data_IF_978715276926
#
_entry.id   IF_978715276926
#
_cell.length_a   1.000
_cell.length_b   1.000
_cell.length_c   1.000
_cell.angle_alpha   90.00
_cell.angle_beta   90.00
_cell.angle_gamma   90.00
#
_symmetry.space_group_name_H-M   'P 1'
#
loop_
_entity.id
_entity.type
_entity.pdbx_description
1 polymer ?
#
# COMPACT_ATOMS: atom_id res chain seq x y z
N UNK A 1 -27.74 -10.01 0.01
CA UNK A 1 -26.36 -10.32 -0.22
C UNK A 1 -25.87 -9.22 0.41
N UNK A 2 -24.67 -9.11 1.81
CA UNK A 2 -24.48 -8.06 2.29
C UNK A 2 -23.43 -7.14 1.38
N UNK A 3 -23.97 -5.86 1.77
CA UNK A 3 -23.49 -4.64 0.82
C UNK A 3 -21.75 -4.62 1.22
N UNK A 4 -21.16 -4.64 2.16
CA UNK A 4 -19.59 -4.89 2.40
C UNK A 4 -19.02 -5.61 1.39
N UNK A 5 -19.83 -6.98 1.16
CA UNK A 5 -18.88 -8.32 0.24
C UNK A 5 -19.26 -8.11 -0.97
N UNK A 6 -20.28 -6.65 -1.58
CA UNK A 6 -20.35 -6.25 -2.78
C UNK A 6 -18.77 -5.31 -2.79
N UNK A 7 -18.41 -4.42 -1.85
CA UNK A 7 -17.38 -3.43 -1.97
C UNK A 7 -15.72 -3.64 -2.45
N UNK A 8 -16.21 -5.14 -1.53
CA UNK A 8 -14.80 -6.14 -1.68
C UNK A 8 -14.91 -6.87 -2.59
N UNK A 9 -15.78 -7.29 -3.80
CA UNK A 9 -16.00 -7.43 -4.91
C UNK A 9 -15.53 -6.42 -6.00
N UNK A 10 -16.51 -5.27 -6.07
CA UNK A 10 -16.03 -4.78 -6.95
C UNK A 10 -14.36 -3.80 -7.11
N UNK A 11 -14.00 -3.84 -5.66
CA UNK A 11 -12.53 -3.39 -6.08
C UNK A 11 -11.22 -4.33 -6.54
N UNK A 12 -11.55 -5.76 -5.91
CA UNK A 12 -10.62 -6.51 -6.44
C UNK A 12 -11.27 -6.59 -7.88
N UNK A 13 -12.53 -6.72 -8.06
CA UNK A 13 -12.46 -6.83 -9.88
C UNK A 13 -11.55 -5.90 -10.52
N UNK A 14 -11.42 -4.45 -10.09
CA UNK A 14 -10.96 -3.68 -10.61
C UNK A 14 -9.52 -4.31 -10.59
N UNK A 15 -8.79 -4.45 -9.54
CA UNK A 15 -7.51 -4.85 -9.57
C UNK A 15 -6.98 -6.40 -10.45
N UNK A 16 -8.25 -7.19 -10.37
CA UNK A 16 -7.89 -8.20 -11.62
C UNK A 16 -7.98 -7.50 -12.77
N UNK A 17 -8.85 -7.04 -13.12
CA UNK A 17 -8.81 -6.58 -14.61
C UNK A 17 -7.49 -5.58 -15.13
N UNK A 18 -6.94 -4.82 -14.27
CA UNK A 18 -5.42 -4.17 -14.10
C UNK A 18 -4.50 -5.28 -14.54
N UNK A 19 -4.34 -6.68 -13.55
CA UNK A 19 -3.18 -7.52 -13.61
C UNK A 19 -3.58 -8.45 -15.11
N UNK A 20 -4.90 -8.16 -15.22
CA UNK A 20 -5.03 -9.42 -16.72
C UNK A 20 -4.56 -8.45 -18.30
N UNK A 21 -4.36 -7.37 -18.16
CA UNK A 21 -3.61 -6.44 -19.02
C UNK A 21 -2.89 -6.16 -19.07
N UNK A 22 -1.92 -6.58 -17.61
CA UNK A 22 -0.67 -6.23 -17.37
C UNK A 22 -0.10 -5.34 -17.13
N UNK A 23 -0.41 -4.64 -16.06
CA UNK A 23 -0.67 -3.04 -15.67
C UNK A 23 -1.22 -3.20 -13.94
N UNK A 24 -0.21 -3.90 -13.35
CA UNK A 24 -0.58 -3.70 -12.01
C UNK A 24 -0.72 -2.46 -11.11
N UNK A 25 -1.51 -2.18 -10.68
CA UNK A 25 -2.53 -0.61 -10.08
C UNK A 25 -0.94 0.05 -9.29
N UNK A 26 0.14 -0.81 -9.02
CA UNK A 26 0.89 -0.53 -8.15
C UNK A 26 2.56 -0.27 -8.92
N UNK A 27 2.44 -0.24 -9.68
CA UNK A 27 3.69 -0.33 -10.94
C UNK A 27 3.14 0.92 -11.62
N UNK A 28 3.34 2.24 -11.60
CA UNK A 28 2.76 3.30 -12.73
C UNK A 28 3.65 3.16 -13.78
N UNK A 29 3.21 2.92 -14.73
CA UNK A 29 3.70 3.72 -16.37
C UNK A 29 4.45 5.00 -16.10
N UNK A 30 5.41 5.43 -16.55
CA UNK A 30 6.16 6.12 -16.16
C UNK A 30 5.64 7.76 -16.96
N UNK A 31 5.19 8.26 -16.45
CA UNK A 31 5.26 10.21 -16.54
C UNK A 31 6.07 10.49 -16.31
N UNK A 32 6.32 12.34 -16.74
CA UNK A 32 7.24 13.03 -16.36
C UNK A 32 7.48 13.40 -14.79
N UNK A 33 7.64 12.59 -14.05
CA UNK A 33 7.67 12.87 -12.59
C UNK A 33 7.77 12.25 -11.87
N UNK A 34 8.05 12.40 -10.67
CA UNK A 34 8.37 11.23 -9.50
C UNK A 34 6.16 10.43 -8.52
N UNK A 35 7.02 9.47 -8.73
CA UNK A 35 5.87 8.77 -8.11
C UNK A 35 5.41 9.17 -6.72
N UNK A 36 4.32 9.94 -6.33
CA UNK A 36 3.25 10.45 -5.52
C UNK A 36 2.57 9.77 -4.70
N UNK A 37 2.26 9.88 -3.30
CA UNK A 37 1.05 9.23 -3.03
C UNK A 37 -0.60 10.28 -3.62
N UNK A 38 -1.55 9.62 -3.67
CA UNK A 38 -2.54 10.27 -3.77
C UNK A 38 -2.94 11.43 -2.69
N UNK A 39 -3.46 12.44 -2.84
CA UNK A 39 -3.83 13.18 -1.77
C UNK A 39 -5.30 13.43 -1.71
N UNK A 40 -5.70 13.92 -0.60
CA UNK A 40 -7.09 14.99 -0.60
C UNK A 40 -6.91 16.29 -0.80
N UNK A 41 -7.44 16.89 -2.11
CA UNK A 41 -7.08 18.30 -2.33
C UNK A 41 -7.59 19.53 -0.58
N UNK A 42 -8.68 19.36 -0.34
CA UNK A 42 -9.08 19.96 0.17
C UNK A 42 -7.99 20.03 1.78
N UNK A 43 -8.01 18.72 2.13
CA UNK A 43 -7.46 18.28 3.25
C UNK A 43 -5.66 18.53 3.69
N UNK A 44 -5.26 18.22 2.19
CA UNK A 44 -3.72 18.04 2.31
C UNK A 44 -3.46 16.39 2.68
N UNK A 45 -4.22 15.56 3.00
CA UNK A 45 -4.05 13.96 3.66
C UNK A 45 -3.77 13.49 2.67
N UNK A 46 -2.62 12.33 2.51
CA UNK A 46 -2.04 11.45 2.09
C UNK A 46 -3.35 10.23 1.83
N UNK A 47 -4.18 9.62 0.71
CA UNK A 47 -5.02 8.53 0.63
C UNK A 47 -3.94 7.29 1.07
N UNK A 48 -4.34 6.35 1.57
CA UNK A 48 -3.95 5.02 2.45
C UNK A 48 -4.28 4.19 2.10
N UNK A 49 -3.45 2.71 2.01
CA UNK A 49 -3.69 1.49 2.13
C UNK A 49 -4.22 0.92 0.73
N UNK A 50 -5.59 0.05 0.84
CA UNK A 50 -6.18 0.04 -0.61
C UNK A 50 -6.24 1.03 -1.51
N UNK A 51 -6.74 2.12 -1.21
CA UNK A 51 -7.32 3.76 -1.61
C UNK A 51 -5.60 3.78 -2.77
N UNK A 52 -4.56 4.02 -2.56
CA UNK A 52 -3.43 4.16 -2.88
C UNK A 52 -3.70 3.49 -4.33
N UNK A 53 -3.51 2.55 -4.51
CA UNK A 53 -3.34 1.90 -5.92
C UNK A 53 -4.61 1.88 -7.11
N UNK A 54 -5.93 2.02 -6.32
CA UNK A 54 -6.83 2.34 -7.19
C UNK A 54 -7.25 4.08 -7.78
N UNK A 55 -6.68 4.87 -6.43
CA UNK A 55 -6.56 5.85 -6.80
C UNK A 55 -5.67 6.12 -8.22
N UNK A 56 -4.20 5.31 -8.18
CA UNK A 56 -3.04 5.78 -9.09
C UNK A 56 -3.58 4.92 -10.20
N UNK A 57 -4.17 3.86 -10.35
CA UNK A 57 -5.11 3.50 -11.48
C UNK A 57 -6.03 4.44 -12.20
N UNK A 58 -6.72 4.59 -11.15
CA UNK A 58 -7.73 6.10 -11.72
C UNK A 58 -6.77 6.99 -12.46
N UNK A 59 -5.87 7.39 -12.18
CA UNK A 59 -5.24 8.61 -12.51
C UNK A 59 -4.66 7.88 -14.19
N UNK A 60 -3.84 6.76 -13.87
CA UNK A 60 -3.48 6.49 -15.16
C UNK A 60 -4.16 5.98 -16.35
N UNK A 61 -5.60 5.28 -16.09
CA UNK A 61 -6.53 5.14 -16.86
C UNK A 61 -7.48 6.58 -17.72
N UNK A 62 -7.58 7.59 -17.15
CA UNK A 62 -7.89 8.73 -17.28
C UNK A 62 -6.78 9.51 -17.71
N UNK A 63 -5.52 9.50 -17.21
CA UNK A 63 -4.34 10.70 -17.96
C UNK A 63 -4.08 11.70 -17.62
N UNK A 64 -4.86 11.55 -15.85
CA UNK A 64 -4.68 12.88 -14.93
C UNK A 64 -3.50 13.08 -13.99
N UNK A 65 -3.03 13.90 -14.81
CA UNK A 65 -1.23 14.38 -13.94
C UNK A 65 -1.41 14.67 -12.68
N UNK A 66 -2.34 15.32 -12.06
CA UNK A 66 -2.16 15.73 -10.52
C UNK A 66 -2.68 14.17 -9.79
N UNK A 67 -2.01 14.32 -9.04
CA UNK A 67 -2.74 13.06 -7.99
C UNK A 67 -3.53 13.46 -6.61
N UNK A 68 -4.44 14.66 -6.98
CA UNK A 68 -5.19 15.24 -6.06
C UNK A 68 -6.44 15.03 -6.16
N UNK A 69 -7.56 14.72 -5.18
CA UNK A 69 -8.70 13.91 -5.22
C UNK A 69 -9.52 14.59 -4.47
N UNK A 70 -10.62 15.09 -4.17
CA UNK A 70 -11.66 15.33 -3.49
C UNK A 70 -12.89 15.14 -4.08
N UNK A 71 -13.78 14.54 -2.69
CA UNK A 71 -15.50 14.74 -2.88
C UNK A 71 -15.99 15.70 -3.82
N UNK A 72 -17.22 15.14 -4.35
CA UNK A 72 -18.10 16.39 -4.73
C UNK A 72 -18.03 17.47 -3.92
N UNK A 73 -18.59 17.31 -2.78
CA UNK A 73 -18.65 18.57 -1.60
C UNK A 73 -17.55 19.23 -1.99
N UNK A 74 -16.96 18.40 -1.12
CA UNK A 74 -15.54 19.29 -0.89
C UNK A 74 -14.93 20.32 -2.67
N UNK A 75 -15.26 20.05 -3.89
CA UNK A 75 -14.98 20.62 -4.60
C UNK A 75 -15.89 22.23 -4.85
N UNK A 76 -17.53 21.47 -4.23
CA UNK A 76 -18.17 22.73 -4.01
C UNK A 76 -18.10 23.80 -3.41
N UNK A 77 -17.59 22.90 -2.21
CA UNK A 77 -17.31 23.73 -0.66
C UNK A 77 -15.71 25.07 -1.01
N UNK A 78 -14.78 24.28 -1.90
CA UNK A 78 -13.80 24.71 -2.51
C UNK A 78 -14.18 26.00 -3.38
N UNK A 79 -15.55 26.39 -3.83
CA UNK A 79 -15.87 27.59 -4.68
C UNK A 79 -16.04 26.91 -6.32
N UNK A 80 -15.51 25.52 -6.32
CA UNK A 80 -15.60 24.97 -7.85
C UNK A 80 -16.58 24.26 -8.32
N UNK A 81 -16.68 23.39 -9.16
CA UNK A 81 -17.51 22.54 -9.41
C UNK A 81 -16.74 21.23 -10.37
N UNK A 82 -17.52 20.20 -10.01
CA UNK A 82 -17.07 19.31 -11.40
C UNK A 82 -17.81 19.09 -11.82
N UNK A 83 -17.48 19.12 -13.57
CA UNK A 83 -17.74 19.40 -15.01
C UNK A 83 -18.95 18.23 -14.89
N UNK A 84 -20.05 18.60 -15.71
CA UNK A 84 -21.19 18.08 -16.44
C UNK A 84 -20.57 16.86 -16.66
N UNK A 85 -21.00 15.43 -16.41
CA UNK A 85 -20.88 14.44 -17.52
C UNK A 85 -19.38 13.41 -16.76
N UNK A 86 -18.76 14.11 -15.94
CA UNK A 86 -17.24 13.41 -15.25
C UNK A 86 -17.71 12.28 -14.88
N UNK A 87 -16.97 11.16 -14.72
CA UNK A 87 -17.28 9.91 -13.78
C UNK A 87 -16.17 9.62 -12.75
N UNK A 88 -16.63 10.00 -11.65
CA UNK A 88 -16.23 9.81 -9.79
C UNK A 88 -14.85 8.64 -10.10
N UNK A 89 -14.37 8.37 -9.48
CA UNK A 89 -12.95 7.38 -9.03
C UNK A 89 -14.07 6.35 -7.77
N UNK A 90 -13.98 5.67 -7.99
CA UNK A 90 -13.92 4.35 -6.31
C UNK A 90 -13.02 4.67 -5.46
N UNK A 91 -13.45 4.36 -3.89
CA UNK A 91 -12.34 4.45 -2.62
C UNK A 91 -13.17 4.29 -1.89
N UNK A 92 -12.52 3.91 -1.05
CA UNK A 92 -13.00 2.94 0.23
C UNK A 92 -12.52 3.83 1.83
N UNK A 93 -13.80 3.47 2.76
CA UNK A 93 -13.34 4.34 3.81
C UNK A 93 -13.96 3.02 4.82
N UNK A 94 -12.98 3.12 5.69
CA UNK A 94 -12.85 2.07 6.82
C UNK A 94 -13.54 3.02 8.26
N UNK A 95 -14.39 2.07 8.69
CA UNK A 95 -14.88 2.40 9.69
C UNK A 95 -14.80 1.78 10.84
N UNK A 96 -13.55 1.53 11.84
CA UNK A 96 -14.07 0.75 12.72
C UNK A 96 -15.10 1.12 13.73
N UNK A 97 -15.42 -0.04 13.84
CA UNK A 97 -17.02 -0.54 14.83
C UNK A 97 -16.76 -1.68 15.92
N UNK A 98 -16.49 -1.09 16.92
CA UNK A 98 -17.05 -2.42 18.27
C UNK A 98 -18.37 -2.90 18.60
N UNK A 99 -18.35 -4.33 18.98
CA UNK A 99 -20.02 -5.12 19.25
C UNK A 99 -19.62 -5.81 20.44
N UNK A 100 -20.00 -6.11 21.28
CA UNK A 100 -20.46 -6.58 22.74
C UNK A 100 -20.46 -8.18 22.26
N UNK A 101 -19.72 -8.99 22.57
CA UNK A 101 -20.19 -10.47 22.01
C UNK A 101 -21.33 -10.78 23.45
N UNK A 102 -22.33 -11.62 22.79
CA UNK A 102 -23.40 -11.52 23.00
C UNK A 102 -23.24 -13.54 23.38
N UNK A 103 -23.91 -13.67 24.15
CA UNK A 103 -24.31 -15.63 24.62
C UNK A 103 -25.22 -15.91 23.83
N UNK A 104 -25.56 -16.94 24.13
CA UNK A 104 -27.20 -17.76 23.08
C UNK A 104 -28.07 -17.34 23.69
N UNK A 105 -27.94 -16.31 24.99
CA UNK A 105 -29.25 -16.01 25.77
C UNK A 105 -29.39 -14.52 25.68
N UNK A 106 -28.20 -13.71 25.05
CA UNK A 106 -28.11 -12.22 24.83
C UNK A 106 -27.40 -11.31 25.83
N UNK A 107 -26.81 -12.24 26.75
CA UNK A 107 -26.26 -11.26 27.62
C UNK A 107 -25.11 -11.45 27.35
N UNK A 108 -23.77 -10.27 27.78
CA UNK A 108 -22.55 -10.16 27.44
C UNK A 108 -22.12 -11.13 28.03
N UNK A 109 -21.05 -11.28 26.64
CA UNK A 109 -19.63 -12.58 27.56
C UNK A 109 -18.71 -11.74 27.99
N UNK A 110 -18.36 -12.15 29.67
CA UNK A 110 -16.91 -11.30 30.11
C UNK A 110 -15.91 -12.26 29.79
N UNK A 111 -14.92 -11.06 29.84
CA UNK A 111 -13.15 -11.63 29.18
C UNK A 111 -12.87 -11.82 31.04
N UNK A 112 -11.15 -12.22 30.57
CA UNK A 112 -10.59 -12.77 31.89
C UNK A 112 -10.80 -11.88 33.26
N UNK A 113 -11.17 -10.79 32.71
CA UNK A 113 -11.09 -9.21 33.64
C UNK A 113 -12.28 -8.98 34.31
N UNK A 114 -13.65 -9.68 33.89
CA UNK A 114 -14.79 -9.02 34.03
C UNK A 114 -15.50 -8.66 32.84
N UNK A 115 -15.07 -7.85 32.41
CA UNK A 115 -15.22 -6.68 31.31
C UNK A 115 -15.89 -7.80 30.04
N UNK A 116 -16.96 -6.73 29.35
CA UNK A 116 -17.37 -7.53 28.23
C UNK A 116 -16.45 -7.69 27.28
N UNK A 117 -16.47 -8.66 26.65
CA UNK A 117 -15.55 -9.10 25.68
C UNK A 117 -15.76 -8.45 24.57
N UNK A 118 -15.51 -7.66 23.38
CA UNK A 118 -15.64 -6.66 22.43
C UNK A 118 -14.68 -7.31 21.23
N UNK A 119 -15.94 -7.63 20.28
CA UNK A 119 -15.28 -8.01 18.98
C UNK A 119 -14.98 -6.78 18.06
N UNK A 120 -13.84 -6.12 17.53
CA UNK A 120 -13.64 -5.25 16.56
C UNK A 120 -14.02 -6.01 15.14
N UNK A 121 -14.38 -4.90 15.29
CA UNK A 121 -14.39 -5.34 13.04
C UNK A 121 -14.39 -4.13 12.40
N UNK A 122 -14.10 -3.70 11.00
CA UNK A 122 -13.92 -2.83 9.92
C UNK A 122 -16.02 -2.99 9.98
N UNK A 123 -16.63 -1.81 9.44
CA UNK A 123 -17.61 -1.41 8.36
C UNK A 123 -17.11 -0.56 7.59
N UNK A 124 -16.97 -1.51 6.17
CA UNK A 124 -16.37 -0.90 4.62
C UNK A 124 -17.38 -0.45 4.07
N UNK A 125 -17.12 1.19 3.77
CA UNK A 125 -18.01 2.10 2.81
C UNK A 125 -17.38 2.21 1.66
N UNK A 126 -18.51 2.74 0.48
CA UNK A 126 -17.81 2.70 -0.68
C UNK A 126 -17.37 4.53 -0.41
N UNK A 127 -17.03 5.45 -1.09
CA UNK A 127 -17.30 6.42 -1.82
C UNK A 127 -16.85 6.74 -3.03
N UNK A 128 -16.93 8.44 -3.41
CA UNK A 128 -16.63 8.49 -4.70
C UNK A 128 -15.70 10.04 -4.35
N UNK A 129 -14.83 9.48 -5.35
CA UNK A 129 -13.81 10.53 -5.53
C UNK A 129 -13.31 11.43 -7.48
N UNK A 130 -13.28 12.31 -7.57
CA UNK A 130 -13.07 12.91 -8.75
C UNK A 130 -11.75 13.72 -8.75
N UNK A 131 -10.56 13.55 -9.62
CA UNK A 131 -9.56 14.60 -9.76
C UNK A 131 -9.85 15.51 -9.89
N UNK A 132 -8.98 16.76 -9.38
CA UNK A 132 -9.07 18.23 -9.55
C UNK A 132 -8.96 18.29 -10.99
N UNK A 133 -8.13 17.89 -12.10
CA UNK A 133 -8.42 17.64 -13.20
C UNK A 133 -9.65 17.81 -13.94
N UNK A 134 -10.49 17.05 -13.17
CA UNK A 134 -12.11 17.22 -13.36
C UNK A 134 -13.23 18.30 -13.05
N UNK A 135 -12.58 18.84 -12.51
CA UNK A 135 -13.24 20.31 -11.90
C UNK A 135 -12.78 21.75 -12.72
N UNK A 136 -14.03 22.50 -12.37
CA UNK A 136 -13.87 23.83 -12.72
C UNK A 136 -13.66 24.72 -11.24
N UNK A 137 -13.50 25.77 -11.45
CA UNK A 137 -13.56 27.18 -10.65
C UNK A 137 -13.11 27.24 -9.37
N UNK A 138 -11.89 25.59 -9.11
CA UNK A 138 -11.20 25.33 -7.96
C UNK A 138 -9.97 26.28 -7.81
N UNK A 139 -9.92 26.91 -6.17
CA UNK A 139 -8.36 27.40 -6.77
C UNK A 139 -7.24 26.90 -6.90
N UNK A 140 -6.05 27.94 -7.57
CA UNK A 140 -4.96 27.95 -8.33
C UNK A 140 -3.72 26.93 -7.32
N UNK A 141 -4.01 26.31 -6.05
CA UNK A 141 -3.52 25.83 -5.12
C UNK A 141 -3.97 24.34 -5.32
N UNK A 142 -4.78 24.53 -6.06
CA UNK A 142 -5.49 22.76 -5.93
C UNK A 142 -4.44 21.69 -7.21
N UNK A 143 -4.11 22.79 -7.94
CA UNK A 143 -3.43 22.51 -9.26
C UNK A 143 -1.92 22.70 -9.08
N UNK A 144 -1.30 23.00 -7.95
CA UNK A 144 0.20 23.01 -7.89
C UNK A 144 0.65 21.55 -7.87
N UNK A 145 1.49 21.27 -8.22
CA UNK A 145 2.46 20.28 -8.22
C UNK A 145 2.57 19.59 -6.77
N UNK A 146 2.89 18.59 -6.64
CA UNK A 146 2.93 17.80 -5.33
C UNK A 146 4.56 18.24 -5.17
N UNK A 147 5.05 18.68 -3.95
CA UNK A 147 6.38 18.62 -3.87
C UNK A 147 6.79 16.99 -3.68
N UNK A 148 7.94 17.04 -4.73
CA UNK A 148 8.76 16.28 -5.19
C UNK A 148 10.06 15.79 -3.59
N UNK A 149 10.61 14.81 -3.64
CA UNK A 149 11.62 14.84 -2.40
C UNK A 149 12.80 15.09 -3.06
N UNK A 150 13.27 15.62 -2.39
CA UNK A 150 14.51 16.31 -3.18
C UNK A 150 16.12 15.48 -3.42
N UNK A 151 15.96 14.41 -2.27
CA UNK A 151 17.25 13.49 -2.49
C UNK A 151 16.93 11.94 -2.17
N UNK A 152 16.25 11.34 -3.11
CA UNK A 152 15.32 10.46 -3.20
C UNK A 152 16.14 8.92 -2.63
N UNK A 153 17.40 8.75 -2.97
CA UNK A 153 18.37 8.21 -2.43
C UNK A 153 18.33 7.92 -0.94
N UNK A 154 19.32 9.38 -0.91
CA UNK A 154 18.78 9.73 1.08
C UNK A 154 18.10 9.10 1.52
N UNK A 155 16.62 9.05 1.42
CA UNK A 155 15.62 8.77 2.10
C UNK A 155 15.49 7.08 2.04
N UNK A 156 16.29 6.62 0.91
CA UNK A 156 15.92 5.48 0.76
C UNK A 156 17.05 4.60 1.41
N UNK A 157 18.16 5.14 1.52
CA UNK A 157 19.27 5.04 2.41
C UNK A 157 19.00 5.12 3.87
N UNK A 158 18.20 6.39 4.36
CA UNK A 158 17.93 6.17 5.89
C UNK A 158 17.04 5.40 5.98
N UNK A 159 15.72 4.89 5.14
CA UNK A 159 14.81 3.50 5.59
C UNK A 159 15.43 2.43 5.56
N UNK A 160 16.68 2.03 5.33
CA UNK A 160 17.76 1.10 5.12
C UNK A 160 18.62 0.99 6.32
N UNK A 161 19.06 2.08 6.43
CA UNK A 161 19.90 2.35 7.85
C UNK A 161 19.33 1.90 8.91
N UNK A 162 18.05 3.07 9.02
CA UNK A 162 16.81 3.32 10.49
C UNK A 162 16.44 1.99 10.39
N UNK A 163 16.11 0.92 9.47
CA UNK A 163 15.20 -0.48 9.71
C UNK A 163 16.21 -1.48 10.74
N UNK A 164 17.33 -1.20 11.26
CA UNK A 164 17.53 -2.18 11.88
C UNK A 164 18.30 -3.22 11.23
N UNK A 165 17.95 -3.94 10.23
CA UNK A 165 18.00 -5.02 9.33
C UNK A 165 19.14 -5.21 8.40
N UNK A 166 19.98 -5.86 8.83
CA UNK A 166 21.40 -6.48 7.58
C UNK A 166 21.27 -6.15 6.95
N UNK A 167 22.20 -5.40 5.83
CA UNK A 167 21.77 -5.82 4.56
C UNK A 167 22.79 -6.28 3.64
N UNK A 168 23.02 -7.74 3.08
CA UNK A 168 24.56 -7.82 3.39
C UNK A 168 24.90 -8.21 1.02
N UNK A 169 25.89 -7.38 0.19
CA UNK A 169 25.78 -7.46 -1.14
C UNK A 169 26.62 -8.96 -1.16
N UNK A 170 25.95 -9.23 -2.27
CA UNK A 170 27.06 -10.48 -3.15
C UNK A 170 26.97 -10.67 -4.28
N UNK A 171 27.93 -11.13 -5.18
CA UNK A 171 27.78 -11.34 -6.50
C UNK A 171 26.88 -12.68 -6.83
N UNK A 172 25.70 -12.48 -7.25
CA UNK A 172 24.34 -13.24 -7.34
C UNK A 172 23.45 -12.55 -8.29
N UNK A 173 22.25 -13.52 -8.67
CA UNK A 173 21.42 -12.83 -9.43
C UNK A 173 19.62 -12.79 -8.65
N UNK A 174 20.10 -13.24 -7.53
CA UNK A 174 18.63 -13.03 -6.68
C UNK A 174 19.06 -12.12 -5.56
N UNK A 175 17.84 -10.79 -5.26
CA UNK A 175 17.41 -10.71 -3.37
C UNK A 175 16.47 -11.51 -3.04
N UNK A 176 16.91 -11.74 -1.42
CA UNK A 176 15.87 -12.34 -0.84
C UNK A 176 15.78 -11.62 0.74
N UNK A 177 14.55 -11.60 1.79
CA UNK A 177 15.01 -11.57 2.43
C UNK A 177 14.92 -13.14 3.71
N UNK A 178 16.40 -13.19 4.34
CA UNK A 178 16.27 -14.78 5.15
C UNK A 178 15.83 -14.72 5.96
N UNK A 179 14.24 -14.89 6.63
CA UNK A 179 14.28 -15.11 7.94
C UNK A 179 14.87 -15.79 9.27
N UNK A 180 15.32 -16.74 9.48
CA UNK A 180 16.23 -17.37 10.32
C UNK A 180 17.60 -16.97 10.28
N UNK A 181 18.22 -15.74 9.97
CA UNK A 181 19.04 -14.87 9.93
C UNK A 181 18.66 -13.55 10.31
N UNK A 182 17.87 -13.09 9.85
CA UNK A 182 17.04 -11.87 10.04
C UNK A 182 17.78 -10.97 9.32
N UNK A 183 18.11 -11.11 8.00
CA UNK A 183 19.06 -10.41 6.92
C UNK A 183 18.63 -10.33 5.45
N UNK A 184 18.75 -9.46 5.30
CA UNK A 184 18.83 -9.10 3.63
C UNK A 184 19.33 -9.14 2.90
N UNK A 185 19.87 -9.96 1.78
CA UNK A 185 21.07 -10.12 0.71
C UNK A 185 20.76 -9.78 -0.63
N UNK A 186 21.46 -8.84 -0.92
CA UNK A 186 21.20 -8.67 -2.65
C UNK A 186 22.57 -8.48 -3.49
N UNK A 187 22.00 -8.28 -4.82
CA UNK A 187 23.40 -8.24 -5.76
C UNK A 187 23.69 -7.03 -5.20
N UNK A 188 25.64 -7.25 -5.70
CA UNK A 188 26.31 -5.42 -5.74
C UNK A 188 25.58 -4.69 -6.20
N UNK A 189 25.16 -3.57 -6.09
CA UNK A 189 24.34 -2.03 -6.56
C UNK A 189 25.14 -2.34 -8.15
N UNK A 190 25.99 -2.45 -8.58
CA UNK A 190 26.48 -2.18 -10.11
C UNK A 190 25.97 -3.51 -10.57
N UNK A 191 25.12 -4.76 -10.13
CA UNK A 191 24.80 -5.52 -10.69
C UNK A 191 23.69 -4.95 -11.54
N UNK A 192 22.62 -3.66 -10.82
CA UNK A 192 21.34 -3.35 -11.32
C UNK A 192 21.55 -2.49 -12.44
N UNK A 193 20.50 -2.29 -13.39
CA UNK A 193 20.47 -1.66 -14.77
C UNK A 193 20.07 -0.14 -14.08
N UNK A 194 19.71 0.26 -12.73
CA UNK A 194 19.89 1.83 -12.36
C UNK A 194 19.59 1.70 -11.19
N UNK A 195 19.85 2.63 -10.29
CA UNK A 195 19.86 3.27 -8.88
C UNK A 195 18.20 2.79 -8.35
N UNK A 196 17.60 3.27 -9.46
CA UNK A 196 16.09 2.86 -8.81
C UNK A 196 15.58 1.57 -8.55
N UNK A 197 16.09 0.81 -9.85
CA UNK A 197 15.96 -0.42 -9.72
C UNK A 197 16.82 -1.52 -8.51
N UNK A 198 18.14 -1.02 -7.82
CA UNK A 198 18.63 -1.45 -6.49
C UNK A 198 17.77 -1.07 -5.81
N UNK A 199 16.98 0.56 -5.03
CA UNK A 199 16.47 0.68 -4.38
C UNK A 199 14.77 0.16 -4.69
N UNK A 200 14.07 0.10 -5.21
CA UNK A 200 12.95 -0.57 -5.16
C UNK A 200 13.29 -2.20 -4.63
N UNK A 201 13.97 -2.62 -5.40
CA UNK A 201 14.33 -3.97 -4.71
C UNK A 201 14.82 -4.03 -3.33
N UNK A 202 15.91 -3.60 -3.02
CA UNK A 202 15.82 -3.20 -1.08
C UNK A 202 14.77 -3.05 -0.25
N UNK A 203 14.01 -2.09 -0.85
CA UNK A 203 12.46 -1.80 -0.16
C UNK A 203 11.27 -2.75 -0.42
N UNK A 204 11.72 -3.90 -0.99
CA UNK A 204 10.85 -4.79 -1.35
C UNK A 204 11.28 -5.88 -0.25
N UNK A 205 12.88 -6.27 -0.33
CA UNK A 205 13.69 -6.88 0.53
C UNK A 205 12.85 -6.80 2.34
N UNK A 206 12.98 -5.12 2.48
CA UNK A 206 12.51 -4.98 3.58
C UNK A 206 11.07 -4.72 4.09
N UNK A 207 11.07 -4.76 3.36
CA UNK A 207 8.74 -5.17 3.48
C UNK A 207 8.88 -6.43 4.00
N UNK A 208 9.80 -7.29 3.37
CA UNK A 208 9.45 -8.88 3.57
C UNK A 208 10.30 -8.91 5.72
N UNK A 209 11.23 -7.85 5.35
CA UNK A 209 11.91 -8.40 6.58
C UNK A 209 11.33 -7.83 8.02
N UNK A 210 9.87 -6.38 7.60
CA UNK A 210 9.37 -5.79 9.04
C UNK A 210 8.06 -7.16 8.95
N UNK A 211 7.69 -8.49 8.22
CA UNK A 211 7.51 -9.37 9.03
C UNK A 211 7.84 -10.77 9.69
N UNK A 212 9.25 -10.35 10.07
CA UNK A 212 10.39 -10.75 11.53
C UNK A 212 9.05 -10.80 12.74
N UNK A 213 9.17 -12.39 13.54
CA UNK A 213 8.38 -12.23 14.88
C UNK A 213 8.54 -10.73 15.55
N UNK A 214 10.06 -10.48 15.92
CA UNK A 214 10.52 -9.25 16.79
C UNK A 214 9.92 -7.88 16.18
N UNK A 215 9.22 -7.94 15.10
CA UNK A 215 8.72 -6.73 14.36
C UNK A 215 6.91 -6.41 14.20
N UNK A 216 6.53 -7.07 13.02
CA UNK A 216 5.42 -7.08 12.57
C UNK A 216 4.55 -8.58 12.52
N UNK A 217 5.10 -9.51 12.96
CA UNK A 217 5.17 -10.97 12.76
C UNK A 217 4.73 -11.41 11.85
N UNK A 218 4.07 -11.10 10.58
CA UNK A 218 3.23 -11.57 9.45
C UNK A 218 3.73 -12.92 9.66
N UNK A 219 2.66 -14.08 9.45
CA UNK A 219 2.17 -15.32 9.78
C UNK A 219 3.17 -16.54 8.18
N UNK A 220 3.08 -15.53 7.07
CA UNK A 220 3.89 -15.81 5.85
C UNK A 220 5.30 -15.81 6.28
N UNK A 221 5.45 -15.27 6.97
CA UNK A 221 7.11 -15.06 7.67
C UNK A 221 7.55 -15.84 8.85
N UNK A 222 6.96 -16.22 9.31
CA UNK A 222 7.14 -16.25 10.98
C UNK A 222 6.50 -17.89 11.04
N UNK A 223 5.30 -18.44 10.38
CA UNK A 223 5.32 -19.84 10.62
C UNK A 223 6.12 -21.15 9.58
N UNK A 224 6.93 -20.81 8.95
CA UNK A 224 7.35 -21.47 8.09
C UNK A 224 6.82 -22.18 6.78
N UNK A 225 5.38 -21.72 7.04
CA UNK A 225 4.24 -22.65 6.19
C UNK A 225 4.56 -21.68 4.38
N UNK A 226 4.66 -20.73 4.61
CA UNK A 226 5.23 -20.17 3.38
C UNK A 226 5.79 -20.90 2.61
N UNK A 227 5.56 -21.36 1.24
CA UNK A 227 6.23 -21.74 0.35
C UNK A 227 6.12 -21.47 -0.81
N UNK A 228 7.13 -21.58 -1.53
CA UNK A 228 7.43 -21.10 -3.13
C UNK A 228 5.94 -21.55 -4.04
N UNK A 229 4.81 -21.11 -4.56
CA UNK A 229 4.41 -21.18 -5.18
C UNK A 229 2.58 -21.57 -4.52
N UNK A 230 2.76 -21.39 -2.98
CA UNK A 230 1.31 -21.68 -2.28
C UNK A 230 0.41 -20.49 -2.17
N UNK A 231 -0.28 -20.08 -1.69
CA UNK A 231 -1.37 -19.04 -1.46
C UNK A 231 -0.74 -18.21 -0.47
N UNK A 232 -0.17 -18.89 0.90
CA UNK A 232 0.36 -17.87 2.14
C UNK A 232 1.56 -16.64 1.55
N UNK A 233 2.36 -17.91 -0.01
CA UNK A 233 3.49 -17.47 -0.12
C UNK A 233 3.14 -15.98 -1.24
N UNK A 234 2.11 -16.35 -2.32
CA UNK A 234 1.71 -15.65 -2.81
C UNK A 234 0.93 -13.87 -2.49
N UNK A 235 0.32 -14.33 -1.37
CA UNK A 235 -0.11 -12.89 -0.70
C UNK A 235 1.13 -12.65 0.10
N UNK A 236 2.39 -12.72 0.83
CA UNK A 236 2.94 -12.01 1.30
C UNK A 236 4.08 -11.36 0.00
N UNK A 237 4.24 -12.32 -0.89
CA UNK A 237 4.65 -11.60 -2.68
C UNK A 237 4.13 -10.07 -3.03
N UNK A 238 2.20 -10.22 -2.89
CA UNK A 238 1.69 -9.11 -3.03
C UNK A 238 1.65 -8.49 -2.16
N UNK A 239 1.87 -8.21 -0.79
CA UNK A 239 2.20 -7.45 0.08
C UNK A 239 3.54 -6.98 0.16
N UNK A 240 4.35 -7.64 -0.57
CA UNK A 240 5.83 -6.63 -0.33
C UNK A 240 6.04 -6.28 -1.61
N UNK A 241 5.28 -6.31 -2.45
CA UNK A 241 5.22 -5.63 -3.89
C UNK A 241 4.59 -4.47 -3.72
N UNK A 242 3.28 -4.33 -2.74
CA UNK A 242 2.78 -3.03 -2.76
C UNK A 242 3.48 -2.23 -1.59
N UNK A 243 4.21 -2.80 -0.27
CA UNK A 243 4.97 -1.90 0.40
C UNK A 243 5.97 -1.27 0.01
N UNK A 244 7.10 -1.83 -1.07
CA UNK A 244 8.36 -1.13 -2.16
C UNK A 244 7.42 -0.21 -2.98
N UNK A 245 6.23 -0.47 -3.58
CA UNK A 245 5.40 0.81 -4.46
C UNK A 245 5.55 2.04 -3.10
N UNK A 246 4.60 1.54 -2.08
CA UNK A 246 4.42 2.96 -1.45
C UNK A 246 5.86 3.69 -0.64
N UNK A 247 6.57 2.61 -0.41
CA UNK A 247 8.58 3.12 0.13
C UNK A 247 8.85 3.52 -1.12
N UNK A 248 8.63 3.26 -2.06
CA UNK A 248 8.93 4.04 -3.12
C UNK A 248 8.58 5.44 -3.63
N UNK A 249 7.09 5.41 -3.40
CA UNK A 249 6.42 6.75 -3.72
C UNK A 249 7.08 7.76 -2.45
N UNK A 250 6.89 6.88 -1.28
CA UNK A 250 7.60 8.13 -0.46
C UNK A 250 8.88 8.47 -0.44
N UNK A 251 9.51 7.67 -1.05
CA UNK A 251 11.60 7.92 -1.68
C UNK A 251 11.33 8.87 -2.58
N UNK A 252 10.14 8.98 -3.31
CA UNK A 252 10.14 9.97 -4.54
C UNK A 252 11.04 9.05 -5.59
N UNK A 253 11.10 7.39 -5.39
CA UNK A 253 11.85 6.94 -6.47
C UNK A 253 10.87 5.66 -7.17
N UNK A 254 11.41 5.94 -8.37
CA UNK A 254 10.36 5.19 -9.50
C UNK A 254 10.37 3.84 -8.90
N UNK A 255 9.21 3.03 -8.70
CA UNK A 255 8.72 2.06 -8.60
C UNK A 255 8.83 0.64 -10.00
N UNK A 256 9.19 -0.64 -9.50
CA UNK A 256 9.01 -1.41 -10.42
C UNK A 256 8.48 -2.54 -9.85
N UNK A 257 7.85 -3.37 -10.83
CA UNK A 257 7.37 -4.54 -10.52
C UNK A 257 8.59 -5.29 -10.63
N UNK A 258 8.79 -6.00 -9.39
CA UNK A 258 9.78 -6.88 -9.20
C UNK A 258 9.65 -8.47 -9.58
N UNK A 259 8.13 -9.04 -9.66
CA UNK A 259 7.97 -10.18 -9.78
C UNK A 259 7.30 -10.58 -10.48
N UNK A 260 7.26 -10.24 -11.76
CA UNK A 260 5.89 -10.19 -12.63
C UNK A 260 5.06 -12.18 -12.96
N UNK A 261 6.47 -13.51 -12.64
CA UNK A 261 5.96 -14.12 -12.70
C UNK A 261 4.99 -14.29 -11.49
N UNK A 262 4.70 -13.46 -10.62
CA UNK A 262 3.91 -14.18 -9.55
C UNK A 262 2.19 -13.36 -10.35
N UNK A 263 2.19 -12.59 -11.48
CA UNK A 263 0.47 -12.62 -11.76
C UNK A 263 -0.39 -13.51 -11.89
N UNK A 264 -0.13 -14.22 -11.96
CA UNK A 264 -0.73 -15.62 -12.26
C UNK A 264 -1.39 -16.34 -10.68
N UNK A 265 0.11 -16.39 -9.89
CA UNK A 265 -0.52 -16.34 -8.48
C UNK A 265 -1.48 -15.71 -7.81
N UNK A 266 -1.46 -14.36 -8.09
CA UNK A 266 -2.04 -12.89 -7.37
C UNK A 266 -3.43 -13.11 -7.91
N UNK A 267 -3.84 -13.43 -9.18
CA UNK A 267 -4.72 -13.82 -10.36
C UNK A 267 -6.20 -14.79 -9.29
N UNK A 268 -4.92 -15.59 -8.90
CA UNK A 268 -5.60 -17.16 -8.09
C UNK A 268 -6.35 -16.55 -6.88
N UNK A 269 -5.53 -15.75 -6.07
CA UNK A 269 -5.87 -15.86 -4.85
C UNK A 269 -6.89 -14.48 -4.60
N UNK A 270 -6.72 -13.70 -5.37
CA UNK A 270 -7.73 -12.45 -5.64
C UNK A 270 -8.97 -12.67 -5.57
N UNK A 271 -9.12 -14.18 -7.01
CA UNK A 271 -10.64 -14.77 -7.66
C UNK A 271 -11.04 -15.51 -6.70
N UNK A 272 -10.04 -16.22 -5.39
CA UNK A 272 -10.47 -17.36 -4.53
C UNK A 272 -10.82 -16.42 -2.85
N UNK A 273 -10.19 -15.32 -3.14
CA UNK A 273 -10.85 -14.40 -1.77
C UNK A 273 -10.66 -12.82 -2.21
N UNK A 274 -12.14 -12.17 -2.80
CA UNK A 274 -12.23 -11.05 -2.89
C UNK A 274 -11.84 -9.71 -1.58
N UNK A 275 -11.10 -10.18 -0.77
CA UNK A 275 -10.78 -9.14 0.91
C UNK A 275 -8.66 -10.37 0.72
N UNK A 276 -8.44 -10.17 -0.18
CA UNK A 276 -6.88 -10.90 -0.20
C UNK A 276 -6.13 -9.59 -0.64
N UNK A 277 -6.78 -8.88 -1.37
CA UNK A 277 -6.16 -7.32 -1.42
C UNK A 277 -5.96 -6.74 -0.57
N UNK A 278 -6.96 -6.64 0.14
CA UNK A 278 -7.35 -5.39 1.37
C UNK A 278 -6.40 -5.73 2.41
N UNK A 279 -5.93 -7.33 2.56
CA UNK A 279 -4.96 -7.75 3.60
C UNK A 279 -3.48 -7.30 3.16
N UNK A 280 -3.43 -7.65 2.12
CA UNK A 280 -2.19 -7.29 1.39
C UNK A 280 -1.39 -5.77 1.34
N UNK A 281 -2.92 -5.09 1.06
CA UNK A 281 -2.61 -3.46 1.39
C UNK A 281 -2.56 -2.76 2.32
N UNK A 282 -3.44 -3.60 3.61
CA UNK A 282 -3.39 -3.03 4.96
C UNK A 282 -1.65 -3.31 5.65
N UNK A 283 -1.45 -4.80 5.21
CA UNK A 283 -0.21 -5.16 5.95
C UNK A 283 1.39 -4.54 5.05
N UNK A 284 1.08 -4.08 4.01
CA UNK A 284 1.79 -3.21 3.32
C UNK A 284 1.83 -1.46 3.77
N UNK A 285 0.87 -1.30 4.09
CA UNK A 285 0.69 0.03 4.72
C UNK A 285 1.55 -0.34 6.35
N UNK A 286 1.27 -1.12 7.22
CA UNK A 286 1.91 -1.88 7.97
C UNK A 286 3.30 -1.67 8.53
N UNK A 287 3.72 -1.89 7.13
CA UNK A 287 5.50 -2.43 6.72
C UNK A 287 6.06 -1.11 6.54
N UNK A 288 5.58 -0.28 5.66
CA UNK A 288 5.61 1.23 5.28
C UNK A 288 5.65 2.02 6.70
N UNK A 289 4.32 1.95 7.21
CA UNK A 289 4.44 2.86 9.14
C UNK A 289 5.87 2.46 9.93
N UNK A 290 5.51 0.94 9.28
CA UNK A 290 6.87 0.71 10.94
C UNK A 290 8.13 1.30 10.34
N UNK A 291 8.51 1.40 8.82
CA UNK A 291 9.88 1.33 8.53
C UNK A 291 9.87 3.01 8.56
N UNK A 292 9.32 3.67 8.38
CA UNK A 292 9.15 5.27 8.66
C UNK A 292 9.34 5.60 9.42
N UNK A 293 8.78 5.30 11.22
CA UNK A 293 8.85 5.70 12.14
C UNK A 293 10.20 5.46 12.27
N UNK A 294 10.91 4.10 12.34
CA UNK A 294 12.20 4.08 12.85
C UNK A 294 13.12 5.18 12.13
N UNK A 295 12.70 6.02 10.84
CA UNK A 295 13.47 7.09 10.22
C UNK A 295 13.45 8.22 11.14
N UNK A 296 12.03 8.39 12.11
CA UNK A 296 11.81 9.47 12.40
C UNK A 296 12.53 9.59 14.26
N UNK A 297 13.22 8.85 14.88
CA UNK A 297 13.46 8.28 15.95
C UNK A 297 14.93 8.04 15.83
N UNK A 298 15.70 8.68 15.23
CA UNK A 298 17.38 8.61 14.87
C UNK A 298 18.31 8.50 16.31
N UNK A 299 17.22 9.17 17.38
CA UNK A 299 18.61 9.62 18.55
C UNK A 299 18.56 8.53 19.71
N UNK A 300 17.51 7.46 19.33
CA UNK A 300 17.56 6.52 20.65
C UNK A 300 18.41 5.13 20.32
N UNK A 301 19.06 5.16 19.38
CA UNK A 301 20.35 3.92 19.75
C UNK A 301 21.73 4.18 19.24
N UNK A 302 22.02 5.30 20.15
CA UNK A 302 23.37 5.75 20.58
C UNK A 302 23.48 5.97 21.85
N UNK A 303 22.74 5.10 22.55
CA UNK A 303 22.82 5.46 24.12
C UNK A 303 23.38 4.29 25.02
#
# INVERSE_FOLDING_TARGET
>A
MDRSNNIYQKVTDEIIEALQQGCPPWVRPWRDGEPVFPINAASGRAYHGINVPLLWRSADKNGYENDRWLTFHQAIEAGGNVRKGEKSSLAVLYLPQEKEVLDSNGAPVADKDGKPQVRHFALVREFRLFNVAQCEGLPAAFFEPIAQVDAPQETAEAIRRYSGVPVIHRRQQRAYYYPSRDIVVLPHPEQFDSQAHYYSTLLHELTHATGHASRLNREAITSGAAQFGNALYAAEELTAELGSAFLCAHAGIPGRLQHASYIASWLQILQEDNRAIFRASGQARNACDWLLKQTEQPQRLSA
#
